data_IF_560640819108
#
_entry.id   IF_560640819108
#
_cell.length_a   1.000
_cell.length_b   1.000
_cell.length_c   1.000
_cell.angle_alpha   90.00
_cell.angle_beta   90.00
_cell.angle_gamma   90.00
#
_symmetry.space_group_name_H-M   'P 1'
#
loop_
_entity.id
_entity.type
_entity.pdbx_description
1 polymer ?
#
# COMPACT_ATOMS: atom_id res chain seq x y z
N UNK A 1 -21.33 -24.09 -27.71
CA UNK A 1 -20.14 -24.18 -27.07
C UNK A 1 -19.09 -23.08 -27.58
N UNK A 2 -19.57 -21.93 -27.88
CA UNK A 2 -18.43 -21.32 -28.04
C UNK A 2 -17.85 -20.39 -26.80
N UNK A 3 -18.69 -19.83 -26.13
CA UNK A 3 -19.04 -18.99 -25.25
C UNK A 3 -18.47 -19.28 -23.69
N UNK A 4 -18.53 -20.54 -23.45
CA UNK A 4 -18.56 -21.49 -21.93
C UNK A 4 -16.73 -21.17 -21.74
N UNK A 5 -16.16 -21.29 -23.20
CA UNK A 5 -14.45 -21.01 -22.62
C UNK A 5 -14.32 -19.85 -22.06
N UNK A 6 -14.73 -19.33 -23.00
CA UNK A 6 -14.53 -17.42 -22.82
C UNK A 6 -14.94 -17.21 -21.75
N UNK A 7 -16.18 -17.69 -20.99
CA UNK A 7 -16.80 -17.02 -19.54
C UNK A 7 -15.58 -18.08 -18.19
N UNK A 8 -15.39 -19.31 -18.52
CA UNK A 8 -14.29 -19.90 -17.90
C UNK A 8 -13.08 -19.57 -17.66
N UNK A 9 -12.67 -18.45 -18.79
CA UNK A 9 -11.29 -17.99 -18.71
C UNK A 9 -11.37 -16.53 -18.24
N UNK A 10 -12.44 -15.58 -17.77
CA UNK A 10 -12.82 -14.22 -17.37
C UNK A 10 -13.06 -14.85 -16.07
N UNK A 11 -13.70 -15.49 -15.53
CA UNK A 11 -13.80 -16.08 -14.12
C UNK A 11 -12.34 -16.51 -13.38
N UNK A 12 -11.53 -17.34 -13.82
CA UNK A 12 -9.90 -17.74 -13.98
C UNK A 12 -9.17 -16.49 -13.60
N UNK A 13 -9.37 -15.47 -14.73
CA UNK A 13 -8.72 -14.23 -14.22
C UNK A 13 -9.08 -13.62 -13.08
N UNK A 14 -10.60 -13.21 -12.83
CA UNK A 14 -10.98 -12.61 -12.21
C UNK A 14 -10.86 -13.18 -10.35
N UNK A 15 -10.97 -14.58 -10.03
CA UNK A 15 -9.75 -15.18 -9.05
C UNK A 15 -8.45 -14.99 -8.47
N UNK A 16 -7.71 -14.85 -9.92
CA UNK A 16 -6.41 -14.72 -9.74
C UNK A 16 -5.99 -13.32 -9.55
N UNK A 17 -6.80 -12.21 -9.83
CA UNK A 17 -6.45 -11.04 -9.35
C UNK A 17 -6.78 -10.83 -8.00
N UNK A 18 -7.98 -11.69 -7.51
CA UNK A 18 -8.74 -11.22 -6.34
C UNK A 18 -7.50 -11.84 -5.44
N UNK A 19 -7.12 -13.22 -5.70
CA UNK A 19 -6.21 -13.39 -4.53
C UNK A 19 -4.60 -13.20 -4.40
N UNK A 20 -4.55 -12.41 -5.77
CA UNK A 20 -3.14 -11.31 -5.63
C UNK A 20 -3.72 -10.30 -4.64
N UNK A 21 -4.59 -9.48 -4.62
CA UNK A 21 -4.95 -8.58 -3.96
C UNK A 21 -5.03 -8.60 -2.66
N UNK A 22 -5.40 -10.36 -2.25
CA UNK A 22 -5.78 -10.89 -1.05
C UNK A 22 -4.13 -10.77 0.39
N UNK A 23 -3.02 -10.39 -0.39
CA UNK A 23 -1.60 -10.60 0.17
C UNK A 23 -1.28 -9.35 0.78
N UNK A 24 -1.76 -8.18 0.33
CA UNK A 24 -1.62 -6.77 0.50
C UNK A 24 -1.74 -6.52 2.04
N UNK A 25 -0.96 -7.31 2.93
CA UNK A 25 -0.54 -6.98 4.49
C UNK A 25 1.04 -6.51 4.78
N UNK A 26 0.73 -4.75 4.59
CA UNK A 26 1.80 -4.34 5.14
C UNK A 26 2.60 -4.69 6.60
N UNK A 27 3.59 -4.94 6.36
CA UNK A 27 4.72 -5.29 7.57
C UNK A 27 4.63 -3.63 8.70
N UNK A 28 4.73 -2.92 7.95
CA UNK A 28 4.84 -1.64 8.58
C UNK A 28 3.75 -0.57 8.05
N UNK A 29 2.57 0.14 9.26
CA UNK A 29 1.82 1.04 8.36
C UNK A 29 1.19 2.19 9.75
N UNK A 30 1.66 3.00 9.79
CA UNK A 30 2.07 4.27 10.83
C UNK A 30 0.59 4.33 11.09
N UNK A 31 0.31 4.67 12.91
CA UNK A 31 -0.78 5.01 12.98
C UNK A 31 -1.61 5.98 13.03
N UNK A 32 -0.91 7.01 12.35
CA UNK A 32 -1.28 8.38 11.40
C UNK A 32 -0.29 8.72 10.28
N UNK A 33 -1.31 9.33 9.48
CA UNK A 33 -0.74 9.40 7.93
C UNK A 33 -0.85 11.16 7.56
N UNK A 34 -0.06 12.37 7.06
CA UNK A 34 -0.27 13.00 6.82
C UNK A 34 -0.73 12.92 4.98
N UNK A 35 0.53 12.21 4.51
CA UNK A 35 0.71 11.82 2.88
C UNK A 35 0.39 10.60 2.70
N UNK A 36 -1.18 10.33 2.97
CA UNK A 36 -1.48 9.25 2.68
C UNK A 36 -1.84 9.18 0.93
N UNK A 37 -1.76 7.97 0.45
CA UNK A 37 -2.06 7.45 -1.16
C UNK A 37 -2.77 6.27 -1.38
N UNK A 38 -3.96 6.32 -2.00
CA UNK A 38 -4.48 5.31 -2.15
C UNK A 38 -4.60 4.68 -3.21
N UNK A 39 -4.55 3.73 -3.69
CA UNK A 39 -4.83 3.30 -5.33
C UNK A 39 -5.48 1.71 -4.84
N UNK A 40 -6.20 1.64 -5.65
CA UNK A 40 -6.64 -0.14 -6.14
C UNK A 40 -7.21 -0.75 -4.94
N UNK A 41 -7.53 -0.68 -3.79
CA UNK A 41 -7.42 -0.86 -2.31
C UNK A 41 -6.45 -1.44 -1.78
N UNK A 42 -5.42 -0.70 -2.12
CA UNK A 42 -4.32 -0.56 -0.99
C UNK A 42 -3.94 1.13 -0.73
N UNK A 43 -3.61 1.03 0.47
CA UNK A 43 -3.07 2.25 1.34
C UNK A 43 -1.61 2.22 1.61
N UNK A 44 -0.59 3.93 0.85
CA UNK A 44 0.84 3.86 1.02
C UNK A 44 0.72 4.82 1.86
N UNK A 45 1.68 5.01 2.95
CA UNK A 45 1.88 6.41 3.67
C UNK A 45 3.10 6.86 2.99
N UNK A 46 3.42 7.79 2.18
CA UNK A 46 4.06 8.52 1.28
C UNK A 46 5.27 9.58 2.99
N UNK A 47 4.79 9.36 3.81
CA UNK A 47 5.58 10.61 4.97
C UNK A 47 7.12 10.05 5.21
N UNK A 48 7.49 11.53 5.29
CA UNK A 48 9.53 11.30 5.19
C UNK A 48 9.91 11.42 6.60
N UNK A 49 10.18 10.16 6.54
CA UNK A 49 11.09 10.16 8.02
C UNK A 49 12.57 10.36 7.65
N UNK A 50 13.29 10.50 9.33
CA UNK A 50 14.65 11.08 8.75
C UNK A 50 15.63 9.61 8.58
N UNK A 51 14.95 8.30 9.27
CA UNK A 51 15.53 7.16 9.05
C UNK A 51 14.42 6.01 8.70
N UNK A 52 14.57 4.94 7.86
CA UNK A 52 13.85 3.56 7.44
C UNK A 52 12.74 3.38 9.17
N UNK A 53 11.88 3.64 9.32
CA UNK A 53 10.85 3.02 10.65
C UNK A 53 11.08 1.33 10.35
N UNK A 54 11.04 1.01 11.35
CA UNK A 54 11.38 -0.40 11.83
C UNK A 54 10.54 -1.11 11.46
N UNK A 55 10.34 -2.56 11.05
CA UNK A 55 9.44 -3.31 10.16
C UNK A 55 9.41 -2.74 8.80
N UNK A 56 9.89 -1.51 8.22
CA UNK A 56 9.36 -1.43 7.15
C UNK A 56 10.26 -2.25 5.46
N UNK A 57 9.04 -2.61 5.02
CA UNK A 57 10.21 -3.92 4.12
C UNK A 57 10.85 -3.21 3.24
N UNK A 58 9.72 -2.07 2.28
CA UNK A 58 10.11 -1.68 1.41
C UNK A 58 10.54 -0.11 1.64
N UNK A 59 11.74 0.34 2.06
CA UNK A 59 12.18 1.29 2.32
C UNK A 59 12.92 1.90 1.15
N UNK A 60 12.63 3.20 1.07
CA UNK A 60 13.32 4.23 0.52
C UNK A 60 13.82 5.31 0.56
N UNK A 61 14.98 5.70 -0.16
CA UNK A 61 15.95 7.02 0.02
C UNK A 61 15.18 8.11 -0.69
N UNK A 62 14.67 9.27 -0.20
CA UNK A 62 13.91 10.29 -1.10
C UNK A 62 15.17 11.45 -0.86
N UNK A 63 15.97 12.06 -1.87
CA UNK A 63 16.36 13.26 -1.54
C UNK A 63 15.34 14.66 -1.73
N UNK A 64 15.01 15.21 -0.42
CA UNK A 64 14.18 16.12 -0.21
C UNK A 64 15.27 17.11 0.16
N UNK A 65 15.64 18.07 -0.83
CA UNK A 65 16.90 18.73 -0.98
C UNK A 65 18.30 18.62 0.24
N UNK A 66 18.72 19.10 1.03
CA UNK A 66 19.93 18.96 1.94
C UNK A 66 20.07 17.97 2.72
N UNK A 67 18.93 17.30 2.87
CA UNK A 67 18.43 16.27 3.95
C UNK A 67 17.99 15.13 3.44
N UNK A 68 19.22 13.62 3.42
CA UNK A 68 18.24 12.42 2.99
C UNK A 68 16.95 12.07 3.75
N UNK A 69 16.06 11.92 3.55
CA UNK A 69 14.72 11.39 4.27
C UNK A 69 13.98 9.72 3.28
N UNK A 70 13.60 9.06 4.17
CA UNK A 70 13.07 7.65 3.75
C UNK A 70 11.94 7.94 4.03
N UNK A 71 11.19 6.98 3.27
CA UNK A 71 9.48 6.90 2.88
C UNK A 71 9.87 5.23 2.70
N UNK A 72 8.20 4.63 3.64
CA UNK A 72 8.17 3.15 3.54
C UNK A 72 6.84 3.18 2.21
N UNK A 73 7.38 1.94 1.57
CA UNK A 73 6.50 1.57 0.67
C UNK A 73 5.65 0.51 0.59
N UNK A 74 5.41 -0.11 2.29
CA UNK A 74 4.66 -1.30 2.68
C UNK A 74 3.44 -0.60 2.10
N UNK A 75 2.32 -1.62 1.84
CA UNK A 75 1.27 -1.64 1.60
C UNK A 75 0.34 -1.79 2.28
N UNK A 76 -0.41 -1.10 3.13
CA UNK A 76 -1.96 -1.70 3.95
C UNK A 76 -3.16 -2.00 3.14
N UNK A 77 -3.90 -2.95 2.60
CA UNK A 77 -5.17 -3.47 2.40
C UNK A 77 -6.10 -2.32 3.04
N UNK A 78 -6.70 -2.07 2.14
CA UNK A 78 -8.08 -0.55 2.99
C UNK A 78 -9.45 -1.51 3.44
N UNK A 79 -9.73 -2.75 3.48
CA UNK A 79 -10.37 -3.77 3.84
C UNK A 79 -11.10 -3.32 5.38
N UNK A 80 -9.68 -3.11 5.99
CA UNK A 80 -9.46 -2.84 7.53
C UNK A 80 -9.93 -0.85 7.71
N UNK A 81 -9.90 -0.58 6.57
CA UNK A 81 -10.50 1.00 6.41
C UNK A 81 -9.47 1.37 5.77
N UNK A 82 -9.57 3.25 5.76
CA UNK A 82 -8.82 3.96 4.68
C UNK A 82 -7.56 4.66 5.45
N UNK A 83 -6.59 5.47 5.37
CA UNK A 83 -5.56 5.95 5.64
C UNK A 83 -6.08 6.77 7.00
N UNK A 84 -5.62 6.47 7.88
CA UNK A 84 -5.28 6.51 9.46
C UNK A 84 -5.67 7.95 9.20
N UNK A 85 -5.81 8.52 10.90
CA UNK A 85 -5.84 9.89 11.14
C UNK A 85 -4.62 10.84 10.62
N UNK A 86 -4.52 12.00 10.58
CA UNK A 86 -4.00 12.82 10.23
C UNK A 86 -2.73 12.94 11.35
N UNK A 87 -1.61 13.51 11.07
CA UNK A 87 -0.67 13.39 12.42
C UNK A 87 -0.81 14.79 13.24
N UNK A 88 -1.62 14.14 14.39
CA UNK A 88 -1.16 15.60 15.30
C UNK A 88 -0.15 16.36 15.30
N UNK A 89 -0.47 18.08 14.38
CA UNK A 89 1.08 18.76 14.70
C UNK A 89 0.91 19.30 15.98
N UNK A 90 2.09 18.69 17.00
CA UNK A 90 2.48 19.83 18.31
C UNK A 90 2.97 20.92 17.87
#
# INVERSE_FOLDING_TARGET
>A
MKNTKLVAILLLHAILVMGILAHVNANYFPKCCDKCRSFSGVDICDDAHPQCPKGCSTCRAVQTGRVKTFRCADMRSTINGTCGPRCKKN
#
